data_IF_128597483870
#
_entry.id   IF_128597483870
#
_cell.length_a   1.000
_cell.length_b   1.000
_cell.length_c   1.000
_cell.angle_alpha   90.00
_cell.angle_beta   90.00
_cell.angle_gamma   90.00
#
_symmetry.space_group_name_H-M   'P 1'
#
loop_
_entity.id
_entity.type
_entity.pdbx_description
1 polymer ?
#
# COMPACT_ATOMS: atom_id res chain seq x y z
N UNK A 1 -1.10 20.23 -4.50
CA UNK A 1 -0.43 20.39 -2.95
C UNK A 1 0.51 21.02 -2.88
N UNK A 2 -0.09 21.73 -1.69
CA UNK A 2 0.71 23.36 -1.11
C UNK A 2 2.10 23.00 -0.45
N UNK A 3 2.23 22.17 0.03
CA UNK A 3 3.12 21.19 1.32
C UNK A 3 4.42 21.23 0.03
N UNK A 4 3.73 20.33 -1.31
CA UNK A 4 4.93 19.62 -1.97
C UNK A 4 5.62 21.00 -2.94
N UNK A 5 4.71 21.90 -3.12
CA UNK A 5 5.19 23.36 -3.57
C UNK A 5 5.71 23.85 -2.48
N UNK A 6 5.63 23.96 -1.45
CA UNK A 6 6.31 25.38 -0.55
C UNK A 6 7.47 24.95 0.36
N UNK A 7 7.47 23.51 0.66
CA UNK A 7 8.55 22.81 1.19
C UNK A 7 9.92 22.50 0.47
N UNK A 8 10.81 22.54 1.33
CA UNK A 8 12.16 22.04 1.00
C UNK A 8 12.81 20.47 0.64
N UNK A 9 13.36 20.15 0.01
CA UNK A 9 13.85 18.74 -0.14
C UNK A 9 13.85 18.14 0.93
N UNK A 10 13.59 17.11 1.23
CA UNK A 10 13.11 15.70 2.31
C UNK A 10 13.05 16.76 3.80
N UNK A 11 12.72 17.69 3.53
CA UNK A 11 11.92 18.54 4.78
C UNK A 11 10.84 17.72 5.51
N UNK A 12 10.69 18.19 6.84
CA UNK A 12 9.34 17.05 7.38
C UNK A 12 8.26 18.38 7.75
N UNK A 13 7.05 17.75 7.67
CA UNK A 13 6.17 18.77 7.98
C UNK A 13 6.09 20.06 9.07
N UNK A 14 6.37 18.94 10.40
CA UNK A 14 6.63 19.91 11.59
C UNK A 14 7.79 20.88 10.89
N UNK A 15 8.73 20.71 10.56
CA UNK A 15 9.91 22.10 10.31
C UNK A 15 9.63 23.01 9.34
N UNK A 16 9.22 22.49 7.95
CA UNK A 16 7.88 23.04 7.70
C UNK A 16 7.03 24.16 7.70
N UNK A 17 6.12 23.74 8.79
CA UNK A 17 5.09 24.39 8.98
C UNK A 17 5.87 25.75 9.84
N UNK A 18 6.80 25.29 10.71
CA UNK A 18 7.88 25.99 11.58
C UNK A 18 7.97 27.32 10.85
N UNK A 19 8.66 26.84 9.94
CA UNK A 19 9.30 27.83 8.84
C UNK A 19 8.14 29.09 8.17
N UNK A 20 7.09 29.03 8.04
CA UNK A 20 5.90 29.59 7.48
C UNK A 20 5.81 31.09 8.43
N UNK A 21 6.06 31.93 8.45
CA UNK A 21 5.64 33.10 8.86
C UNK A 21 4.05 33.11 9.02
N UNK A 22 3.57 33.36 10.39
CA UNK A 22 2.30 32.41 10.97
C UNK A 22 1.47 31.67 10.95
N UNK A 23 2.39 30.24 11.11
CA UNK A 23 3.14 29.22 11.29
C UNK A 23 1.13 28.91 10.70
N UNK A 24 0.68 27.63 11.81
CA UNK A 24 -0.83 27.26 11.43
C UNK A 24 -1.58 28.48 11.13
N UNK A 25 -2.10 29.72 11.48
CA UNK A 25 -2.87 30.70 11.21
C UNK A 25 -2.74 30.86 9.42
N UNK A 26 -1.27 31.23 9.18
CA UNK A 26 -1.12 31.60 8.07
C UNK A 26 -1.49 30.19 6.77
N UNK A 27 -1.28 28.93 7.32
CA UNK A 27 -1.67 27.70 6.50
C UNK A 27 -3.08 27.71 6.19
N UNK A 28 -4.05 27.77 7.27
CA UNK A 28 -5.48 28.27 8.02
C UNK A 28 -6.33 29.50 6.63
N UNK A 29 -5.52 30.58 6.26
CA UNK A 29 -5.84 31.49 5.73
C UNK A 29 -6.35 30.95 4.02
N UNK A 30 -4.54 30.47 4.10
CA UNK A 30 -4.36 29.95 2.43
C UNK A 30 -5.29 29.18 1.93
N UNK A 31 -5.31 27.85 2.66
CA UNK A 31 -6.13 26.70 2.81
C UNK A 31 -7.94 26.86 2.67
N UNK A 32 -8.15 27.89 3.87
CA UNK A 32 -9.97 28.11 4.10
C UNK A 32 -10.39 29.24 3.68
N UNK A 33 -9.44 30.40 3.94
CA UNK A 33 -9.88 31.57 3.10
C UNK A 33 -9.38 32.20 2.16
N UNK A 34 -8.97 30.81 1.36
CA UNK A 34 -7.93 30.91 -0.21
C UNK A 34 -7.26 32.32 -0.33
N UNK A 35 -6.45 32.90 0.27
CA UNK A 35 -5.71 34.13 0.33
C UNK A 35 -5.27 34.30 -0.48
N UNK A 36 -4.84 33.75 -1.26
CA UNK A 36 -3.73 33.45 -2.55
C UNK A 36 -4.38 32.82 -4.05
N UNK A 37 -5.93 32.67 -3.71
CA UNK A 37 -6.43 32.55 -4.86
C UNK A 37 -6.03 31.18 -5.71
N UNK A 38 -5.49 30.27 -5.12
CA UNK A 38 -4.86 29.13 -5.30
C UNK A 38 -5.56 27.94 -4.89
N UNK A 39 -6.92 27.98 -4.77
CA UNK A 39 -7.70 26.66 -3.81
C UNK A 39 -7.84 25.35 -5.01
N UNK A 40 -8.34 26.23 -6.03
CA UNK A 40 -9.00 25.92 -7.11
C UNK A 40 -7.92 24.57 -8.02
N UNK A 41 -6.63 25.41 -8.07
CA UNK A 41 -5.71 24.65 -8.87
C UNK A 41 -5.21 23.77 -7.56
N UNK A 42 -5.05 23.58 -6.37
CA UNK A 42 -4.16 22.45 -5.43
C UNK A 42 -5.54 21.29 -5.50
N UNK A 43 -6.85 21.85 -5.65
CA UNK A 43 -7.73 20.62 -6.02
C UNK A 43 -7.85 20.20 -7.17
N UNK A 44 -7.70 20.45 -8.67
CA UNK A 44 -7.46 19.85 -9.91
C UNK A 44 -5.99 19.35 -9.62
N UNK A 45 -4.85 19.50 -8.95
CA UNK A 45 -3.75 18.85 -9.11
C UNK A 45 -4.01 17.44 -7.95
N UNK A 46 -4.90 17.42 -6.93
CA UNK A 46 -5.42 16.59 -6.31
C UNK A 46 -6.71 15.75 -7.42
N UNK A 47 -7.37 15.71 -8.01
CA UNK A 47 -7.87 15.64 -8.85
C UNK A 47 -6.94 14.49 -9.86
N UNK A 48 -5.80 15.09 -10.40
CA UNK A 48 -5.24 14.54 -11.47
C UNK A 48 -4.23 13.18 -10.60
N UNK A 49 -4.17 13.45 -9.20
CA UNK A 49 -3.20 12.15 -8.55
C UNK A 49 -4.57 11.17 -8.33
N UNK A 50 -5.55 11.48 -7.89
CA UNK A 50 -6.39 10.54 -8.03
C UNK A 50 -7.00 9.68 -9.35
N UNK A 51 -7.12 10.94 -10.04
CA UNK A 51 -7.01 9.66 -11.49
C UNK A 51 -5.90 9.14 -12.37
N UNK A 52 -4.97 9.49 -11.92
CA UNK A 52 -3.60 8.35 -12.35
C UNK A 52 -3.54 7.32 -11.28
N UNK A 53 -3.88 7.54 -10.13
CA UNK A 53 -3.63 6.60 -9.02
C UNK A 53 -3.88 4.64 -9.73
N UNK A 54 -2.92 3.89 -9.71
CA UNK A 54 -3.29 2.82 -10.40
C UNK A 54 -2.46 1.85 -8.95
N UNK A 55 -3.25 1.17 -8.57
CA UNK A 55 -2.88 0.01 -7.64
C UNK A 55 -2.33 -1.65 -8.15
N UNK A 56 -1.23 -1.74 -8.89
CA UNK A 56 -0.88 -3.00 -9.42
C UNK A 56 -1.37 -4.30 -8.73
N UNK A 57 -1.49 -4.95 -7.58
CA UNK A 57 -2.35 -5.81 -6.68
C UNK A 57 -4.12 -5.50 -7.43
N UNK A 58 -4.83 -5.07 -7.13
CA UNK A 58 -6.00 -4.68 -7.60
C UNK A 58 -5.96 -4.94 -9.02
N UNK A 59 -5.12 -4.18 -9.88
CA UNK A 59 -4.99 -4.39 -11.16
C UNK A 59 -4.95 -6.02 -11.40
N UNK A 60 -4.06 -6.89 -10.90
CA UNK A 60 -3.59 -8.21 -10.90
C UNK A 60 -4.94 -9.23 -10.47
N UNK A 61 -5.79 -8.87 -9.68
CA UNK A 61 -6.40 -9.45 -8.95
C UNK A 61 -7.66 -10.09 -9.85
N UNK A 62 -8.03 -8.27 -10.31
CA UNK A 62 -9.47 -8.44 -11.07
C UNK A 62 -9.28 -8.97 -12.66
N UNK A 63 -8.12 -9.30 -13.20
CA UNK A 63 -7.42 -10.01 -14.52
C UNK A 63 -7.18 -11.38 -14.02
N UNK A 64 -8.08 -12.12 -14.88
CA UNK A 64 -8.29 -13.96 -14.77
C UNK A 64 -7.33 -14.16 -15.57
N UNK A 65 -6.63 -14.06 -16.38
CA UNK A 65 -5.56 -13.82 -16.87
C UNK A 65 -3.94 -13.36 -16.13
N UNK A 66 -4.06 -12.71 -15.36
CA UNK A 66 -3.00 -12.35 -14.49
C UNK A 66 -3.04 -13.64 -13.28
N UNK A 67 -3.84 -13.66 -12.82
CA UNK A 67 -4.13 -14.60 -11.88
C UNK A 67 -3.62 -15.87 -11.94
N UNK A 68 -3.69 -17.11 -13.33
CA UNK A 68 -2.98 -17.84 -13.92
C UNK A 68 -1.23 -17.84 -13.54
N UNK A 69 -1.04 -16.33 -13.53
CA UNK A 69 0.34 -16.42 -13.12
C UNK A 69 1.33 -16.97 -11.83
N UNK A 70 -0.17 -16.52 -11.05
CA UNK A 70 0.10 -17.15 -9.22
C UNK A 70 -0.14 -18.43 -8.95
N UNK A 71 0.31 -19.47 -10.02
CA UNK A 71 0.52 -20.79 -9.48
C UNK A 71 1.85 -21.04 -8.77
N UNK A 72 1.52 -22.47 -7.93
CA UNK A 72 2.44 -22.74 -7.54
C UNK A 72 3.60 -23.88 -8.43
N UNK A 73 3.83 -24.35 -9.14
CA UNK A 73 4.50 -24.44 -10.98
C UNK A 73 4.10 -23.94 -11.90
N UNK A 74 4.84 -24.18 -12.69
CA UNK A 74 4.67 -23.80 -14.28
C UNK A 74 4.70 -24.80 -15.26
N UNK A 75 5.42 -26.37 -14.22
CA UNK A 75 5.23 -27.18 -15.17
C UNK A 75 4.80 -28.45 -14.84
N UNK A 76 3.82 -28.12 -13.60
CA UNK A 76 3.50 -28.62 -12.70
C UNK A 76 1.87 -29.21 -12.25
N UNK A 77 0.93 -29.59 -12.53
CA UNK A 77 -0.19 -29.14 -11.52
C UNK A 77 -0.07 -30.15 -9.99
N UNK A 78 0.77 -31.03 -10.01
CA UNK A 78 0.99 -31.74 -8.44
C UNK A 78 1.30 -31.01 -7.67
N UNK A 79 0.02 -30.94 -6.23
CA UNK A 79 1.21 -30.31 -4.88
C UNK A 79 2.27 -30.55 -4.64
N UNK A 80 3.01 -29.90 -4.02
CA UNK A 80 4.57 -30.33 -3.52
C UNK A 80 3.92 -30.75 -2.39
N UNK A 81 4.72 -32.24 -2.44
CA UNK A 81 4.01 -33.19 -1.07
C UNK A 81 5.28 -32.67 0.50
N UNK A 82 6.24 -31.40 -0.04
CA UNK A 82 6.76 -30.97 1.12
C UNK A 82 5.72 -29.90 1.85
N UNK A 83 4.73 -29.19 1.38
CA UNK A 83 3.97 -28.53 1.87
C UNK A 83 2.80 -28.99 2.50
N UNK A 84 3.12 -29.32 3.78
CA UNK A 84 2.03 -29.77 4.64
C UNK A 84 1.66 -28.44 5.51
N UNK A 85 0.35 -28.65 5.89
CA UNK A 85 -0.05 -26.97 6.50
C UNK A 85 -0.90 -27.67 7.87
N UNK A 86 -1.06 -27.03 8.77
CA UNK A 86 -1.30 -27.62 10.05
C UNK A 86 -2.46 -26.01 10.60
N UNK A 87 -3.30 -26.30 11.38
CA UNK A 87 -4.08 -25.29 12.14
C UNK A 87 -3.72 -25.22 13.25
N UNK A 88 -3.59 -23.61 13.62
CA UNK A 88 -3.00 -23.03 15.14
C UNK A 88 -4.06 -22.03 15.14
N UNK A 89 -4.34 -21.80 16.43
CA UNK A 89 -5.61 -20.54 16.40
C UNK A 89 -6.14 -20.53 15.42
N UNK A 90 -7.53 -21.37 14.91
CA UNK A 90 -8.50 -21.18 13.49
C UNK A 90 -7.47 -20.69 12.12
N UNK A 91 -6.17 -20.95 12.29
CA UNK A 91 -5.60 -20.14 10.82
C UNK A 91 -4.66 -21.10 10.69
N UNK A 92 -4.55 -21.59 8.77
CA UNK A 92 -3.52 -22.58 8.31
C UNK A 92 -2.37 -21.96 8.04
N UNK A 93 -1.13 -22.81 8.66
CA UNK A 93 0.06 -22.60 8.31
C UNK A 93 0.48 -23.45 7.93
N UNK A 94 2.04 -23.50 7.32
CA UNK A 94 2.81 -24.61 7.26
C UNK A 94 3.53 -25.42 8.76
N UNK A 95 3.43 -26.49 8.27
CA UNK A 95 3.89 -27.80 9.50
C UNK A 95 5.09 -27.53 9.73
N UNK A 96 6.26 -27.07 11.05
CA UNK A 96 7.09 -27.19 10.76
C UNK A 96 8.04 -28.78 10.82
N UNK A 97 9.33 -28.98 11.06
CA UNK A 97 10.06 -30.33 10.62
C UNK A 97 9.47 -31.49 11.30
N UNK A 98 9.22 -31.45 12.99
CA UNK A 98 8.22 -32.04 13.67
C UNK A 98 7.50 -32.81 13.59
N UNK A 99 6.20 -31.60 13.23
CA UNK A 99 4.95 -31.72 12.69
C UNK A 99 5.03 -32.55 12.14
N UNK A 100 5.83 -32.58 10.19
CA UNK A 100 5.93 -32.51 9.35
C UNK A 100 6.30 -34.83 9.55
N UNK A 101 7.37 -34.81 10.25
CA UNK A 101 7.49 -36.29 10.99
C UNK A 101 6.64 -36.58 11.69
N UNK A 102 5.67 -36.15 12.24
CA UNK A 102 4.63 -36.65 13.22
C UNK A 102 3.67 -36.94 12.39
N UNK A 103 3.52 -36.03 11.45
CA UNK A 103 2.40 -36.60 9.68
C UNK A 103 2.27 -37.77 9.35
N UNK A 104 3.78 -37.95 9.13
CA UNK A 104 4.31 -38.83 8.23
C UNK A 104 4.01 -40.41 8.87
N UNK A 105 4.39 -40.53 10.27
CA UNK A 105 4.21 -41.51 11.15
C UNK A 105 2.85 -42.10 11.56
N UNK A 106 1.95 -41.46 11.12
CA UNK A 106 0.48 -41.75 11.45
C UNK A 106 -0.31 -42.38 10.11
N UNK A 107 0.23 -42.27 9.00
CA UNK A 107 0.08 -42.83 7.76
C UNK A 107 0.31 -43.86 7.84
#
# INVERSE_FOLDING_TARGET
MFYIKTADKLQRTSKWRESLEGGLDYLKQVIIDDSLGIVEELEDQMQLLVDSYVCEWKATITDKEKLKRFRHFVNSELADDNVVFVTEREQIRPATETEKQVLEAIV
#
